data_IF_019673191639
#
_entry.id   IF_019673191639
#
_cell.length_a   1.000
_cell.length_b   1.000
_cell.length_c   1.000
_cell.angle_alpha   90.00
_cell.angle_beta   90.00
_cell.angle_gamma   90.00
#
_symmetry.space_group_name_H-M   'P 1'
#
loop_
_entity.id
_entity.type
_entity.pdbx_description
1 polymer ?
#
# COMPACT_ATOMS: atom_id res chain seq x y z
N UNK A 1 47.48 -10.84 27.08
CA UNK A 1 47.37 -9.95 26.03
C UNK A 1 45.56 -9.44 26.20
N UNK A 2 44.81 -8.56 26.37
CA UNK A 2 43.92 -8.35 27.46
C UNK A 2 42.76 -8.88 26.45
N UNK A 3 42.09 -9.37 27.31
CA UNK A 3 40.33 -9.71 26.74
C UNK A 3 39.62 -8.02 26.76
N UNK A 4 39.52 -7.59 25.60
CA UNK A 4 38.87 -6.52 25.01
C UNK A 4 37.57 -6.43 25.41
N UNK A 5 37.16 -6.26 27.10
CA UNK A 5 36.04 -6.12 27.64
C UNK A 5 35.14 -5.41 26.73
N UNK A 6 33.88 -5.65 25.91
CA UNK A 6 32.75 -4.87 25.43
C UNK A 6 31.97 -4.25 26.07
N UNK A 7 32.25 -3.16 26.88
CA UNK A 7 31.47 -2.40 27.38
C UNK A 7 29.89 -2.70 26.93
N UNK A 8 28.86 -2.90 27.11
CA UNK A 8 27.50 -2.73 26.93
C UNK A 8 27.32 -1.27 26.57
N UNK A 9 26.82 -1.40 25.22
CA UNK A 9 26.14 -0.25 24.62
C UNK A 9 24.89 0.41 25.82
N UNK A 10 25.21 1.60 26.22
CA UNK A 10 24.18 2.22 26.73
C UNK A 10 22.83 1.85 26.65
N UNK A 11 22.02 0.85 27.03
CA UNK A 11 20.59 0.66 26.47
C UNK A 11 19.58 2.16 26.59
N UNK A 12 19.22 1.97 25.81
CA UNK A 12 18.12 3.28 25.66
C UNK A 12 17.18 3.08 26.79
N UNK A 13 16.98 4.13 27.51
CA UNK A 13 15.63 4.47 28.38
C UNK A 13 14.60 4.32 27.70
N UNK A 14 13.65 3.95 28.54
CA UNK A 14 12.21 3.04 27.95
C UNK A 14 11.42 4.40 27.63
N UNK A 15 10.92 4.56 26.46
CA UNK A 15 10.73 5.93 26.60
C UNK A 15 10.90 7.25 25.29
N UNK A 16 12.33 7.04 25.72
CA UNK A 16 13.63 7.84 24.82
C UNK A 16 13.54 8.11 23.67
N UNK A 17 12.73 9.11 22.91
CA UNK A 17 12.48 9.15 21.38
C UNK A 17 13.95 8.36 20.57
N UNK A 18 13.50 7.88 19.57
CA UNK A 18 14.38 7.21 18.27
C UNK A 18 14.54 8.01 17.43
N UNK A 19 15.88 8.67 17.17
CA UNK A 19 15.98 9.78 16.16
C UNK A 19 16.34 8.93 15.06
N UNK A 20 16.37 9.81 13.62
CA UNK A 20 16.86 9.56 12.38
C UNK A 20 17.65 8.09 12.09
N UNK A 21 19.05 9.24 12.91
CA UNK A 21 20.22 8.34 12.80
C UNK A 21 19.75 6.80 13.30
N UNK A 22 19.28 6.78 14.56
CA UNK A 22 19.31 5.40 15.26
C UNK A 22 18.53 3.99 14.78
N UNK A 23 17.00 5.00 14.04
CA UNK A 23 16.83 4.39 13.20
C UNK A 23 17.18 3.61 12.02
N UNK A 24 18.52 4.44 11.37
CA UNK A 24 19.19 4.50 10.30
C UNK A 24 19.93 3.06 10.64
N UNK A 25 21.07 3.30 11.86
CA UNK A 25 21.07 2.02 12.29
C UNK A 25 20.44 1.40 12.11
N UNK A 26 19.36 0.31 13.20
CA UNK A 26 18.64 -0.08 13.33
C UNK A 26 18.13 -1.18 11.83
N UNK A 27 17.68 -0.07 10.92
CA UNK A 27 17.79 -0.57 9.26
C UNK A 27 18.97 -1.20 8.96
N UNK A 28 20.30 -0.78 8.49
CA UNK A 28 21.70 -1.01 8.62
C UNK A 28 21.99 -2.63 9.06
N UNK A 29 21.40 -2.83 10.61
CA UNK A 29 22.27 -4.17 11.27
C UNK A 29 20.90 -5.02 10.57
N UNK A 30 19.69 -4.90 10.41
CA UNK A 30 18.87 -5.91 9.99
C UNK A 30 18.88 -6.04 8.56
N UNK A 31 19.33 -5.20 7.40
CA UNK A 31 20.23 -5.64 6.30
C UNK A 31 21.29 -6.47 6.52
N UNK A 32 22.56 -6.19 7.04
CA UNK A 32 23.45 -7.06 7.47
C UNK A 32 23.16 -8.33 7.62
N UNK A 33 21.87 -8.45 8.33
CA UNK A 33 21.83 -9.80 9.05
C UNK A 33 20.82 -10.58 7.75
N UNK A 34 19.78 -10.15 7.23
CA UNK A 34 19.40 -10.79 5.76
C UNK A 34 21.13 -10.48 4.74
N UNK A 35 21.35 -10.34 4.73
CA UNK A 35 22.97 -10.43 3.79
C UNK A 35 23.01 -11.09 4.21
N UNK A 36 23.69 -11.47 5.24
CA UNK A 36 24.33 -13.03 6.33
C UNK A 36 23.77 -14.33 6.03
N UNK A 37 22.09 -13.97 6.10
CA UNK A 37 21.95 -15.57 5.67
C UNK A 37 21.44 -15.59 4.49
N UNK A 38 22.08 -14.59 3.51
CA UNK A 38 21.26 -15.04 1.82
C UNK A 38 22.90 -15.61 1.30
N UNK A 39 24.23 -15.01 2.15
CA UNK A 39 25.18 -15.68 1.68
C UNK A 39 25.55 -16.71 2.30
N UNK A 40 24.91 -17.52 3.64
CA UNK A 40 25.15 -18.87 4.04
C UNK A 40 23.51 -19.81 3.77
N UNK A 41 23.39 -19.79 2.55
CA UNK A 41 22.07 -20.56 2.80
C UNK A 41 21.96 -21.88 3.72
N UNK A 42 22.51 -22.54 3.82
CA UNK A 42 22.57 -24.05 4.56
C UNK A 42 22.85 -23.88 6.01
N UNK A 43 23.29 -22.21 6.13
CA UNK A 43 23.08 -22.26 7.63
C UNK A 43 22.04 -22.19 8.45
N UNK A 44 21.81 -21.86 9.79
CA UNK A 44 20.49 -21.33 10.53
C UNK A 44 19.75 -20.70 10.07
N UNK A 45 18.59 -20.39 9.75
CA UNK A 45 17.89 -19.15 9.53
C UNK A 45 17.57 -18.55 11.08
N UNK A 46 17.70 -17.30 11.57
CA UNK A 46 17.76 -16.78 12.28
C UNK A 46 16.04 -16.52 12.19
N UNK A 47 15.52 -16.93 13.22
CA UNK A 47 13.86 -16.17 13.06
C UNK A 47 14.14 -15.02 13.30
N UNK A 48 12.69 -14.33 13.03
CA UNK A 48 12.42 -12.46 13.13
C UNK A 48 12.16 -12.40 14.58
N UNK A 49 12.37 -12.98 15.68
CA UNK A 49 12.05 -12.89 17.14
C UNK A 49 13.81 -12.82 17.43
N UNK A 50 14.78 -13.60 16.96
CA UNK A 50 16.39 -13.79 17.37
C UNK A 50 16.70 -12.61 16.63
N UNK A 51 16.44 -12.48 15.25
CA UNK A 51 16.64 -11.26 14.89
C UNK A 51 16.99 -9.85 15.68
N UNK A 52 15.60 -9.53 15.86
CA UNK A 52 15.58 -8.85 17.07
C UNK A 52 16.31 -8.37 17.95
N UNK A 53 16.49 -9.64 19.14
CA UNK A 53 17.30 -9.60 19.95
C UNK A 53 18.82 -9.33 19.45
N UNK A 54 19.34 -9.68 18.77
CA UNK A 54 20.88 -9.55 18.19
C UNK A 54 20.74 -8.17 17.78
N UNK A 55 19.84 -7.61 17.02
CA UNK A 55 19.72 -6.00 16.80
C UNK A 55 19.73 -5.51 18.17
N UNK A 56 18.38 -5.37 19.20
CA UNK A 56 18.71 -5.16 20.16
C UNK A 56 20.01 -5.00 21.52
N UNK A 57 20.70 -6.55 21.26
CA UNK A 57 22.19 -6.52 22.06
C UNK A 57 23.06 -5.64 21.57
N UNK A 58 23.00 -5.14 19.91
CA UNK A 58 24.03 -4.75 19.45
C UNK A 58 23.75 -2.96 19.38
N UNK A 59 22.38 -2.61 19.09
CA UNK A 59 22.37 -1.32 19.17
C UNK A 59 21.89 -0.57 20.36
N UNK A 60 21.90 -1.11 21.40
CA UNK A 60 21.19 -1.07 23.02
C UNK A 60 19.73 -0.40 22.97
N UNK A 61 18.53 -0.74 21.75
CA UNK A 61 17.23 -0.37 21.59
C UNK A 61 16.65 -1.38 22.06
N UNK A 62 15.82 -0.67 22.46
CA UNK A 62 14.55 -1.99 22.91
C UNK A 62 14.13 -2.85 21.72
N UNK A 63 13.50 -3.99 22.05
CA UNK A 63 13.43 -4.91 21.26
C UNK A 63 12.07 -4.54 20.44
N UNK A 64 10.64 -3.88 20.90
CA UNK A 64 9.59 -3.03 20.33
C UNK A 64 9.83 -2.19 19.81
N UNK A 65 10.99 -1.04 20.07
CA UNK A 65 11.18 -0.29 19.50
C UNK A 65 11.59 -0.49 17.90
N UNK A 66 12.51 -1.60 17.72
CA UNK A 66 13.17 -1.76 16.57
C UNK A 66 12.01 -2.73 15.94
N UNK A 67 11.01 -3.42 16.76
CA UNK A 67 9.87 -3.92 15.57
C UNK A 67 9.17 -2.53 15.19
N UNK A 68 9.08 -1.60 15.44
CA UNK A 68 7.91 -0.59 15.47
C UNK A 68 9.06 0.20 13.81
N UNK A 69 10.04 0.45 13.98
CA UNK A 69 10.99 0.84 12.86
C UNK A 69 11.10 0.03 11.46
N UNK A 70 11.26 -1.54 11.82
CA UNK A 70 11.78 -1.96 11.11
C UNK A 70 9.95 -2.26 9.68
N UNK A 71 9.19 -2.04 10.80
CA UNK A 71 7.78 -2.63 10.26
C UNK A 71 7.26 -1.51 9.48
N UNK A 72 8.10 -0.01 9.95
CA UNK A 72 7.87 1.16 9.27
C UNK A 72 8.61 1.11 8.01
N UNK A 73 9.82 0.56 7.94
CA UNK A 73 10.71 0.41 6.91
C UNK A 73 10.50 -0.91 5.97
N UNK A 74 9.86 -1.78 6.05
CA UNK A 74 9.21 -2.84 5.52
C UNK A 74 7.52 -2.13 4.86
N UNK A 75 7.12 -1.48 4.88
CA UNK A 75 6.22 -0.86 3.85
C UNK A 75 6.16 -0.40 3.21
N UNK A 76 5.30 -0.78 1.62
CA UNK A 76 5.46 0.07 0.32
C UNK A 76 4.32 0.69 0.44
N UNK A 77 4.68 1.98 -0.46
CA UNK A 77 3.27 2.17 -0.87
C UNK A 77 3.15 1.87 -2.53
N UNK A 78 2.05 2.01 -2.63
CA UNK A 78 1.58 1.03 -4.04
C UNK A 78 0.35 2.12 -4.51
N UNK A 79 0.31 2.58 -6.05
CA UNK A 79 -0.55 3.37 -6.80
C UNK A 79 -1.85 2.12 -7.22
N UNK A 80 -3.01 2.31 -7.49
CA UNK A 80 -3.77 1.58 -7.77
C UNK A 80 -3.65 1.35 -9.91
N UNK A 81 -2.53 1.16 -10.81
CA UNK A 81 -2.98 1.47 -11.98
C UNK A 81 -2.94 -0.12 -12.05
N UNK A 82 -3.57 -0.28 -13.03
CA UNK A 82 -3.97 -1.70 -13.35
C UNK A 82 -3.15 -3.04 -13.50
N UNK A 83 -1.51 -2.26 -13.52
CA UNK A 83 -1.16 -3.43 -13.65
C UNK A 83 -0.26 -3.64 -12.83
N UNK A 84 -0.76 -2.83 -11.55
CA UNK A 84 -0.24 -3.10 -9.78
C UNK A 84 -1.68 -3.90 -9.41
N UNK A 85 -2.71 -4.15 -9.79
CA UNK A 85 -4.03 -4.75 -9.27
C UNK A 85 -4.28 -6.19 -9.82
N UNK A 86 -3.08 -6.95 -10.30
CA UNK A 86 -3.73 -8.22 -11.31
C UNK A 86 -3.72 -9.05 -10.38
N UNK A 87 -4.92 -9.20 -10.13
CA UNK A 87 -5.29 -10.71 -9.21
C UNK A 87 -5.08 -11.91 -9.13
N UNK A 88 -4.47 -12.78 -8.39
CA UNK A 88 -3.76 -13.38 -8.10
C UNK A 88 -4.35 -14.92 -8.17
N UNK A 89 -5.90 -15.18 -7.53
CA UNK A 89 -6.61 -15.75 -8.15
C UNK A 89 -7.63 -15.34 -9.11
N UNK A 90 -7.82 -15.64 -10.38
CA UNK A 90 -8.99 -15.25 -11.46
C UNK A 90 -10.16 -15.97 -10.74
N UNK A 91 -11.41 -15.12 -10.69
CA UNK A 91 -12.56 -15.06 -10.26
C UNK A 91 -13.75 -15.33 -11.61
N UNK A 92 -14.51 -16.39 -11.41
CA UNK A 92 -15.11 -16.54 -12.82
C UNK A 92 -16.05 -15.39 -12.66
N UNK A 93 -15.91 -15.41 -14.03
CA UNK A 93 -17.38 -14.31 -14.91
C UNK A 93 -17.61 -14.99 -15.98
N UNK A 94 -18.72 -14.12 -16.13
CA UNK A 94 -20.37 -14.85 -16.98
C UNK A 94 -19.27 -15.05 -18.69
N UNK A 95 -18.68 -14.44 -19.16
CA UNK A 95 -17.85 -15.25 -20.20
C UNK A 95 -16.98 -16.56 -19.66
N UNK A 96 -17.02 -17.19 -18.79
CA UNK A 96 -16.27 -18.26 -17.88
C UNK A 96 -16.93 -19.66 -19.02
N UNK A 97 -16.85 -20.58 -19.49
CA UNK A 97 -17.61 -22.18 -19.44
C UNK A 97 -18.34 -22.63 -18.20
N UNK A 98 -19.07 -22.66 -17.71
CA UNK A 98 -19.98 -23.21 -17.10
C UNK A 98 -19.22 -24.55 -16.03
N UNK A 99 -18.52 -25.36 -16.67
CA UNK A 99 -17.85 -26.21 -15.83
C UNK A 99 -16.58 -25.57 -15.36
N UNK A 100 -16.09 -24.24 -16.04
CA UNK A 100 -14.61 -23.86 -15.19
C UNK A 100 -15.61 -22.76 -14.20
N UNK A 101 -16.28 -22.44 -14.41
CA UNK A 101 -16.86 -22.21 -12.92
C UNK A 101 -16.96 -22.99 -11.51
N UNK A 102 -17.98 -24.19 -12.28
CA UNK A 102 -17.79 -25.63 -11.82
C UNK A 102 -16.46 -25.62 -10.59
N UNK A 103 -15.56 -25.89 -11.51
CA UNK A 103 -14.53 -26.72 -10.89
C UNK A 103 -13.72 -25.12 -9.94
N UNK A 104 -13.60 -24.41 -10.70
CA UNK A 104 -13.61 -23.25 -9.73
C UNK A 104 -14.22 -23.35 -7.89
N UNK A 105 -15.29 -23.56 -7.89
CA UNK A 105 -16.16 -23.52 -6.82
C UNK A 105 -15.75 -24.79 -5.99
N UNK A 106 -16.11 -26.23 -6.87
CA UNK A 106 -15.24 -27.45 -5.92
C UNK A 106 -13.71 -27.00 -5.56
N UNK A 107 -12.86 -25.94 -6.20
CA UNK A 107 -11.66 -26.13 -5.74
C UNK A 107 -11.35 -25.25 -4.41
N UNK A 108 -12.72 -24.06 -3.95
CA UNK A 108 -12.78 -23.86 -3.07
C UNK A 108 -13.46 -23.98 -1.77
N UNK A 109 -14.03 -25.39 -1.99
CA UNK A 109 -14.54 -26.44 -1.49
C UNK A 109 -16.45 -26.54 -1.62
N UNK A 110 -16.83 -25.97 -1.96
CA UNK A 110 -18.22 -25.83 -2.72
C UNK A 110 -18.76 -26.86 -3.13
N UNK A 111 -19.84 -27.61 -2.67
CA UNK A 111 -20.69 -28.94 -3.07
C UNK A 111 -21.73 -28.25 -3.96
N UNK A 112 -21.65 -28.45 -5.46
CA UNK A 112 -22.50 -28.25 -6.57
C UNK A 112 -23.87 -28.81 -6.50
N UNK A 113 -24.85 -28.22 -6.21
CA UNK A 113 -26.24 -29.08 -6.37
C UNK A 113 -26.76 -28.85 -7.97
N UNK A 114 -26.77 -30.01 -8.55
CA UNK A 114 -27.37 -30.21 -9.67
C UNK A 114 -29.45 -30.28 -9.75
N UNK A 115 -30.24 -29.47 -10.72
CA UNK A 115 -29.78 -29.20 -11.54
C UNK A 115 -29.26 -27.11 -11.27
N UNK A 116 -28.13 -26.62 -12.38
CA UNK A 116 -27.97 -25.03 -11.71
C UNK A 116 -27.25 -24.69 -13.22
N UNK A 117 -27.47 -22.89 -12.88
CA UNK A 117 -27.63 -22.39 -14.13
C UNK A 117 -26.47 -21.19 -13.69
N UNK A 118 -25.53 -20.72 -15.08
CA UNK A 118 -24.57 -19.83 -14.59
C UNK A 118 -24.55 -18.98 -13.94
N UNK A 119 -25.73 -17.89 -13.58
CA UNK A 119 -26.05 -16.86 -13.02
C UNK A 119 -26.28 -18.02 -11.42
N UNK A 120 -26.71 -18.63 -10.86
CA UNK A 120 -26.62 -19.05 -9.69
C UNK A 120 -25.61 -20.23 -9.19
N UNK A 121 -24.72 -19.79 -9.64
CA UNK A 121 -23.07 -20.59 -10.27
C UNK A 121 -22.53 -19.45 -9.26
N UNK A 122 -22.60 -17.82 -10.45
CA UNK A 122 -21.82 -16.68 -10.18
C UNK A 122 -22.32 -15.61 -8.78
N UNK A 123 -24.08 -15.95 -8.38
CA UNK A 123 -24.59 -15.82 -7.00
C UNK A 123 -23.31 -16.15 -5.81
N UNK A 124 -23.21 -17.62 -6.01
CA UNK A 124 -22.50 -18.75 -4.79
C UNK A 124 -20.63 -17.85 -5.02
N UNK A 125 -20.23 -17.56 -6.18
CA UNK A 125 -18.93 -17.04 -6.74
C UNK A 125 -18.61 -15.55 -5.77
N UNK A 126 -19.93 -14.93 -5.66
CA UNK A 126 -19.87 -13.43 -5.01
C UNK A 126 -19.96 -13.32 -3.13
N UNK A 127 -20.50 -14.45 -3.37
CA UNK A 127 -20.80 -14.19 -1.61
C UNK A 127 -19.35 -15.31 -1.24
N UNK A 128 -18.21 -15.77 -1.94
CA UNK A 128 -17.57 -16.69 -1.09
C UNK A 128 -16.37 -14.91 -1.69
N UNK A 129 -16.31 -14.93 -2.88
CA UNK A 129 -15.26 -13.90 -2.74
C UNK A 129 -15.54 -11.89 -2.47
N UNK A 130 -16.64 -12.06 -1.37
CA UNK A 130 -16.90 -10.83 -0.26
C UNK A 130 -16.03 -11.47 0.77
N UNK A 131 -15.26 -12.36 1.27
CA UNK A 131 -15.02 -12.96 2.60
C UNK A 131 -13.24 -12.70 2.59
N UNK A 132 -12.72 -13.53 0.80
CA UNK A 132 -11.14 -13.27 0.66
C UNK A 132 -11.07 -11.75 -0.14
N UNK A 133 -10.21 -10.98 1.14
CA UNK A 133 -10.13 -9.79 0.59
C UNK A 133 -9.01 -9.99 -0.75
N UNK A 134 -8.94 -9.59 -1.59
CA UNK A 134 -8.74 -9.91 -3.14
C UNK A 134 -7.60 -9.62 -3.42
N UNK A 135 -6.37 -11.08 -2.92
CA UNK A 135 -5.04 -11.20 -2.99
C UNK A 135 -4.64 -10.59 -4.34
N UNK A 136 -3.77 -9.61 -4.51
CA UNK A 136 -2.89 -9.46 -5.38
C UNK A 136 -1.60 -9.86 -5.61
N UNK A 137 -1.49 -10.41 -7.02
CA UNK A 137 0.12 -10.72 -7.39
C UNK A 137 1.23 -10.04 -6.60
N UNK A 138 1.15 -8.71 -6.70
CA UNK A 138 2.49 -8.06 -6.24
C UNK A 138 2.13 -7.94 -4.59
N UNK A 139 1.12 -7.83 -4.04
CA UNK A 139 1.11 -8.08 -2.78
C UNK A 139 1.77 -8.82 -2.18
N UNK A 140 1.57 -10.14 -2.69
CA UNK A 140 2.03 -11.47 -2.37
C UNK A 140 3.47 -11.63 -2.61
N UNK A 141 4.32 -11.31 -3.75
CA UNK A 141 5.44 -11.57 -3.92
C UNK A 141 5.94 -10.38 -2.77
N UNK A 142 5.18 -9.11 -2.57
CA UNK A 142 5.75 -8.40 -1.52
C UNK A 142 6.02 -9.17 -0.14
N UNK A 143 4.96 -9.85 0.02
CA UNK A 143 4.96 -10.99 1.48
C UNK A 143 5.68 -11.57 1.24
N UNK A 144 5.86 -12.29 0.65
CA UNK A 144 7.22 -13.04 0.28
C UNK A 144 8.39 -12.53 1.09
N UNK A 145 8.82 -11.46 0.45
CA UNK A 145 9.59 -10.65 1.00
C UNK A 145 9.78 -10.22 1.87
N UNK A 146 8.97 -10.59 2.95
CA UNK A 146 9.26 -10.00 3.78
C UNK A 146 8.64 -8.29 3.84
N UNK A 147 7.79 -7.78 3.19
CA UNK A 147 7.25 -6.08 2.75
C UNK A 147 5.88 -6.15 2.97
N UNK A 148 5.55 -4.97 3.37
CA UNK A 148 4.17 -4.55 3.49
C UNK A 148 3.58 -4.10 2.28
N UNK A 149 2.46 -3.98 1.31
CA UNK A 149 2.14 -2.81 0.73
C UNK A 149 0.76 -2.03 0.72
N UNK A 150 1.27 -1.06 1.02
CA UNK A 150 -0.30 -0.27 1.57
C UNK A 150 -0.58 0.52 0.28
N UNK A 151 -1.84 0.01 -0.31
CA UNK A 151 -2.51 1.04 -1.30
C UNK A 151 -3.31 2.27 -1.34
N UNK A 152 -2.92 3.44 -2.00
CA UNK A 152 -3.54 4.02 -1.79
C UNK A 152 -4.91 4.07 -2.13
N UNK A 153 -6.15 5.08 -1.67
CA UNK A 153 -7.37 5.41 -2.34
C UNK A 153 -7.16 5.72 -3.77
N UNK A 154 -8.50 4.54 -4.47
CA UNK A 154 -8.45 5.26 -6.17
C UNK A 154 -8.67 6.17 -6.00
N UNK A 155 -7.80 7.14 -7.39
CA UNK A 155 -8.10 8.42 -7.81
C UNK A 155 -7.24 9.62 -7.06
N UNK A 156 -6.51 9.06 -5.87
CA UNK A 156 -6.02 10.18 -5.02
C UNK A 156 -4.48 10.10 -5.03
N UNK A 157 -4.03 9.57 -6.40
CA UNK A 157 -1.96 10.01 -6.59
C UNK A 157 -1.62 11.25 -6.04
N UNK A 158 -2.21 12.42 -5.53
CA UNK A 158 -1.91 13.52 -4.77
C UNK A 158 -1.42 13.03 -2.99
N UNK A 159 -2.07 11.79 -2.75
CA UNK A 159 -1.30 10.47 -1.99
C UNK A 159 0.27 10.09 -1.77
N UNK A 160 0.77 9.79 -3.29
CA UNK A 160 1.57 9.31 -3.79
C UNK A 160 3.06 10.21 -3.48
N UNK A 161 3.81 10.15 -3.02
CA UNK A 161 5.24 11.25 -2.94
C UNK A 161 6.06 10.15 -3.72
N UNK A 162 6.27 9.53 -4.66
CA UNK A 162 6.88 8.93 -5.68
C UNK A 162 6.45 10.04 -6.92
N UNK A 163 5.22 10.48 -7.01
CA UNK A 163 4.06 11.28 -7.88
C UNK A 163 5.37 12.90 -8.66
N UNK A 164 5.07 13.67 -7.07
CA UNK A 164 6.58 14.26 -6.63
C UNK A 164 7.83 14.29 -7.53
N UNK A 165 8.26 13.30 -6.82
CA UNK A 165 9.64 12.84 -7.25
C UNK A 165 9.69 12.91 -9.16
N UNK A 166 8.96 12.21 -9.41
CA UNK A 166 9.07 11.59 -11.16
C UNK A 166 8.15 13.15 -11.48
N UNK A 167 7.86 13.84 -10.99
CA UNK A 167 7.38 15.25 -11.20
C UNK A 167 9.13 16.21 -11.75
N UNK A 168 9.61 15.80 -10.94
CA UNK A 168 11.21 16.46 -10.76
C UNK A 168 12.26 16.33 -11.61
N UNK A 169 11.89 14.49 -11.69
CA UNK A 169 12.77 13.63 -12.86
C UNK A 169 12.48 14.00 -14.20
N UNK A 170 10.90 14.02 -14.67
CA UNK A 170 10.33 14.16 -16.15
C UNK A 170 10.94 15.70 -16.07
N UNK A 171 10.85 16.61 -15.35
CA UNK A 171 11.09 18.27 -15.70
C UNK A 171 12.93 18.17 -15.78
N UNK A 172 13.46 17.24 -15.27
CA UNK A 172 15.34 17.41 -15.70
C UNK A 172 14.77 16.90 -17.09
N UNK A 173 14.67 15.46 -17.25
CA UNK A 173 14.82 15.00 -18.43
C UNK A 173 14.28 16.07 -19.82
N UNK A 174 13.37 16.29 -19.89
CA UNK A 174 12.15 17.23 -20.53
C UNK A 174 13.44 18.66 -21.05
N UNK A 175 14.31 19.25 -19.73
CA UNK A 175 14.95 20.45 -20.41
C UNK A 175 16.51 20.14 -20.77
N UNK A 176 16.18 19.07 -20.65
CA UNK A 176 18.46 18.13 -21.14
C UNK A 176 17.78 17.68 -22.08
N UNK A 177 17.03 17.05 -22.45
CA UNK A 177 16.88 15.92 -23.58
C UNK A 177 16.79 16.94 -25.06
N UNK A 178 18.07 16.79 -25.86
CA UNK A 178 18.06 17.75 -27.03
C UNK A 178 18.33 17.28 -28.02
N UNK A 179 18.47 15.62 -27.82
CA UNK A 179 18.73 15.00 -29.01
C UNK A 179 17.36 13.64 -29.46
N UNK A 180 17.02 13.95 -28.32
CA UNK A 180 15.35 13.07 -28.38
C UNK A 180 15.92 11.41 -28.73
N UNK A 181 17.03 11.16 -28.71
CA UNK A 181 17.56 9.55 -28.76
C UNK A 181 17.19 8.53 -27.45
N UNK A 182 16.80 7.18 -27.24
CA UNK A 182 16.12 6.89 -25.99
C UNK A 182 17.64 6.33 -25.16
N UNK A 183 18.63 6.41 -26.09
CA UNK A 183 20.09 6.19 -25.04
C UNK A 183 20.73 7.70 -24.41
N UNK A 184 19.96 8.16 -25.06
CA UNK A 184 20.72 9.76 -24.45
C UNK A 184 19.32 9.76 -22.95
N UNK A 185 18.51 9.33 -23.25
CA UNK A 185 17.17 9.80 -22.28
C UNK A 185 17.38 8.67 -21.47
N UNK A 186 17.90 7.33 -21.35
CA UNK A 186 17.71 6.78 -20.22
C UNK A 186 19.11 6.84 -19.45
N UNK A 187 20.01 7.99 -19.73
CA UNK A 187 21.39 8.60 -18.99
C UNK A 187 20.87 9.57 -18.31
N UNK A 188 19.70 10.54 -18.89
CA UNK A 188 19.01 11.52 -18.45
C UNK A 188 18.24 11.70 -17.11
N UNK A 189 17.38 10.09 -17.91
CA UNK A 189 16.60 9.29 -16.42
C UNK A 189 17.65 8.93 -15.30
N UNK A 190 18.93 8.00 -15.54
CA UNK A 190 19.51 8.03 -14.26
C UNK A 190 19.90 8.91 -13.18
N UNK A 191 20.27 10.26 -14.53
CA UNK A 191 20.97 11.18 -13.36
C UNK A 191 19.71 12.12 -12.72
N UNK A 192 18.75 12.29 -13.37
CA UNK A 192 17.59 13.08 -13.27
C UNK A 192 17.26 11.99 -11.64
N UNK A 193 16.98 10.93 -11.31
CA UNK A 193 16.98 10.23 -10.46
C UNK A 193 18.17 10.60 -9.47
N UNK A 194 19.10 10.59 -9.78
CA UNK A 194 20.37 11.29 -8.41
C UNK A 194 20.28 12.26 -8.00
N UNK A 195 19.97 13.15 -8.73
CA UNK A 195 19.45 14.71 -8.46
C UNK A 195 18.19 14.92 -7.09
N UNK A 196 17.19 13.63 -7.28
CA UNK A 196 16.09 13.78 -6.46
C UNK A 196 16.95 13.19 -4.98
N UNK A 197 17.05 14.23 -4.08
CA UNK A 197 18.36 14.51 -2.75
C UNK A 197 17.10 13.67 -1.37
N UNK A 198 17.60 13.18 -0.50
CA UNK A 198 17.65 12.66 0.75
C UNK A 198 16.16 13.74 1.69
N UNK A 199 16.60 15.07 1.46
CA UNK A 199 16.23 16.44 1.07
C UNK A 199 14.77 16.69 0.59
N UNK A 200 14.98 16.65 -0.84
CA UNK A 200 13.77 16.32 -1.48
C UNK A 200 12.84 15.47 -1.18
N UNK A 201 13.18 14.16 -1.00
CA UNK A 201 11.95 12.75 -0.94
C UNK A 201 11.65 13.12 0.63
N UNK A 202 11.94 13.76 1.89
CA UNK A 202 11.68 14.11 3.09
C UNK A 202 10.72 15.32 2.95
N UNK A 203 10.94 16.50 1.90
CA UNK A 203 9.50 17.83 1.50
C UNK A 203 8.78 16.68 0.82
N UNK A 204 8.85 16.31 -0.18
CA UNK A 204 8.05 15.45 -0.69
C UNK A 204 6.43 14.63 0.22
N UNK A 205 7.17 13.89 1.06
CA UNK A 205 6.62 13.46 2.10
C UNK A 205 5.74 13.92 2.96
N UNK A 206 6.82 15.14 3.28
CA UNK A 206 5.64 16.59 3.95
C UNK A 206 4.53 17.06 3.72
N UNK A 207 4.80 17.16 2.31
CA UNK A 207 3.75 17.59 1.48
C UNK A 207 2.79 16.71 1.39
N UNK A 208 3.07 15.29 1.20
CA UNK A 208 1.69 14.11 0.99
C UNK A 208 1.10 13.75 2.66
N UNK A 209 1.61 14.19 3.43
CA UNK A 209 1.09 14.49 4.63
C UNK A 209 0.18 15.97 5.15
N UNK A 210 0.21 17.39 4.76
CA UNK A 210 -0.37 18.18 4.33
C UNK A 210 -1.33 17.93 3.50
N UNK A 211 -1.45 17.04 2.68
CA UNK A 211 -2.65 16.71 1.62
C UNK A 211 -3.75 15.91 2.64
N UNK A 212 -3.34 14.71 2.91
CA UNK A 212 -3.61 14.06 4.18
C UNK A 212 -4.64 14.52 5.48
N UNK A 213 -3.79 15.65 5.89
CA UNK A 213 -4.50 15.86 7.05
C UNK A 213 -5.89 17.14 6.39
N UNK A 214 -5.15 17.71 5.21
CA UNK A 214 -6.39 18.53 4.02
C UNK A 214 -8.03 17.26 3.84
N UNK A 215 -7.41 16.74 3.77
CA UNK A 215 -8.72 15.21 3.64
C UNK A 215 -9.87 14.96 4.68
N UNK A 216 -8.87 14.99 6.17
CA UNK A 216 -9.62 14.92 7.47
C UNK A 216 -10.03 16.26 7.40
N UNK A 217 -9.76 17.35 7.67
CA UNK A 217 -10.18 18.14 7.98
C UNK A 217 -11.69 18.72 7.11
N UNK A 218 -12.02 18.09 5.69
CA UNK A 218 -13.01 18.10 5.26
C UNK A 218 -13.91 17.10 5.53
N UNK A 219 -13.38 15.85 5.76
CA UNK A 219 -14.21 14.88 6.71
C UNK A 219 -14.74 14.86 7.54
N UNK A 220 -13.84 16.07 9.09
CA UNK A 220 -15.02 16.08 9.53
C UNK A 220 -16.14 17.20 9.58
N UNK A 221 -15.61 17.98 9.24
CA UNK A 221 -15.84 20.03 8.59
C UNK A 221 -18.11 18.85 7.80
N UNK A 222 -17.97 17.71 7.28
CA UNK A 222 -18.65 17.17 6.61
C UNK A 222 -19.38 16.62 7.73
N UNK A 223 -18.94 15.67 8.36
CA UNK A 223 -19.48 15.16 9.71
C UNK A 223 -20.14 15.90 10.44
N UNK A 224 -19.66 16.90 10.62
CA UNK A 224 -20.08 18.40 11.61
C UNK A 224 -21.38 18.36 11.10
N UNK A 225 -21.92 19.23 9.66
CA UNK A 225 -22.88 19.32 8.82
C UNK A 225 -23.73 18.37 8.95
N UNK A 226 -23.34 17.17 8.83
CA UNK A 226 -24.91 16.16 8.70
C UNK A 226 -25.12 15.54 10.20
N UNK A 227 -24.26 15.99 11.31
CA UNK A 227 -24.50 15.44 12.86
C UNK A 227 -25.81 17.27 13.24
N UNK A 228 -25.45 18.10 12.40
CA UNK A 228 -26.33 19.65 12.33
C UNK A 228 -27.59 19.63 11.67
N UNK A 229 -28.08 18.96 10.78
CA UNK A 229 -29.10 18.80 10.18
C UNK A 229 -30.31 17.69 11.57
N UNK A 230 -31.30 18.59 11.75
CA UNK A 230 -32.18 18.11 12.44
C UNK A 230 -32.98 17.14 12.33
N UNK A 231 -33.11 15.81 12.98
CA UNK A 231 -34.07 14.30 12.19
C UNK A 231 -35.15 14.85 12.44
N UNK A 232 -35.90 14.32 11.19
CA UNK A 232 -36.93 14.35 10.93
C UNK A 232 -37.84 15.27 10.29
N UNK A 233 -37.68 16.14 9.64
CA UNK A 233 -39.48 16.45 8.81
C UNK A 233 -39.34 16.84 7.90
N UNK A 234 -37.94 17.03 6.75
CA UNK A 234 -38.03 17.84 5.32
C UNK A 234 -37.31 17.17 4.25
N UNK A 235 -38.15 15.89 4.08
CA UNK A 235 -38.25 15.64 2.91
C UNK A 235 -38.92 16.02 1.89
N UNK A 236 -38.00 16.74 0.96
CA UNK A 236 -38.56 17.10 -0.38
C UNK A 236 -38.83 16.33 -1.39
N UNK A 237 -40.38 16.04 -0.98
CA UNK A 237 -41.04 15.51 -2.19
C UNK A 237 -41.34 16.57 -3.20
N UNK A 238 -40.41 16.48 -4.13
CA UNK A 238 -40.50 17.09 -5.79
C UNK A 238 -41.81 16.31 -6.23
N UNK A 239 -42.57 17.18 -5.88
CA UNK A 239 -44.36 16.78 -6.60
C UNK A 239 -43.82 17.33 -8.19
N UNK A 240 -43.72 16.48 -8.85
CA UNK A 240 -43.82 16.95 -10.53
C UNK A 240 -45.21 17.57 -10.66
N UNK A 241 -45.77 18.26 -10.33
CA UNK A 241 -46.86 18.67 -11.14
C UNK A 241 -47.63 17.97 -12.78
N UNK A 242 -48.48 17.50 -12.76
CA UNK A 242 -49.21 17.23 -13.93
C UNK A 242 -49.66 18.44 -14.32
N UNK A 243 -48.94 18.64 -15.34
CA UNK A 243 -49.77 19.57 -16.30
C UNK A 243 -51.08 18.68 -17.05
N UNK A 244 -51.62 19.00 -16.87
CA UNK A 244 -53.51 18.84 -17.89
C UNK A 244 -53.34 19.90 -18.42
N UNK A 245 -53.29 19.56 -19.76
CA UNK A 245 -53.42 20.62 -20.26
C UNK A 245 -54.91 20.23 -20.60
N UNK A 246 -55.99 21.52 -20.54
CA UNK A 246 -57.14 21.07 -21.07
C UNK A 246 -57.27 21.49 -22.51
N UNK A 247 -57.98 20.39 -23.25
CA UNK A 247 -58.06 20.34 -24.49
C UNK A 247 -59.39 21.47 -25.13
N UNK A 248 -58.98 22.55 -25.81
CA UNK A 248 -60.01 23.55 -26.41
C UNK A 248 -60.95 22.55 -27.58
N UNK A 249 -61.92 22.30 -27.24
CA UNK A 249 -62.97 21.88 -28.59
C UNK A 249 -63.57 23.16 -28.97
N UNK A 250 -63.78 23.12 -29.89
CA UNK A 250 -64.35 23.65 -31.37
C UNK A 250 -65.90 24.88 -30.91
#
# INVERSE_FOLDING_TARGET
MDLVDISPSKKNPRGKFVGTGQKQIIINLYKDKIKQQQENPDGPKLTYRQMLLEISKSSGIGQRTIQTTLAEYKKKVMDNAAYHSVKKDRIPVMSWKKQEIINWLESKGENITYPTTKGALLSKVRTIHTDDHEKYVIDEYAKDNNKTVLRLPPYHCELNPIELAWSSVKRYVRTHNTTFKLKDVKELLKRGVELVTPEMWTNFVGHVIKEEEKFWKIDNITDDFMDEEPEEGARHILTIGDTSSDSDSD
#
